data_IF_843077742359
#
_entry.id   IF_843077742359
#
_cell.length_a   1.000
_cell.length_b   1.000
_cell.length_c   1.000
_cell.angle_alpha   90.00
_cell.angle_beta   90.00
_cell.angle_gamma   90.00
#
_symmetry.space_group_name_H-M   'P 1'
#
loop_
_entity.id
_entity.type
_entity.pdbx_description
1 polymer ?
#
# COMPACT_ATOMS: atom_id res chain seq x y z
N UNK A 1 -3.63 -21.60 -23.43
CA UNK A 1 -3.79 -21.71 -22.23
C UNK A 1 -4.93 -22.39 -21.57
N UNK A 2 -5.41 -23.20 -20.79
CA UNK A 2 -6.13 -23.91 -20.01
C UNK A 2 -6.45 -22.73 -18.64
N UNK A 3 -7.68 -22.14 -18.15
CA UNK A 3 -7.91 -21.30 -17.33
C UNK A 3 -8.37 -22.00 -16.04
N UNK A 4 -7.24 -22.17 -14.89
CA UNK A 4 -8.08 -22.75 -13.90
C UNK A 4 -7.87 -21.33 -12.91
N UNK A 5 -9.10 -21.20 -12.15
CA UNK A 5 -9.71 -19.95 -11.62
C UNK A 5 -10.59 -20.75 -10.30
N UNK A 6 -10.58 -20.67 -9.35
CA UNK A 6 -11.58 -20.55 -8.49
C UNK A 6 -11.61 -19.06 -7.27
N UNK A 7 -12.78 -18.85 -7.59
CA UNK A 7 -13.07 -17.57 -7.27
C UNK A 7 -13.47 -17.24 -5.85
N UNK A 8 -13.68 -18.07 -4.89
CA UNK A 8 -13.11 -18.26 -3.33
C UNK A 8 -11.97 -17.74 -2.95
N UNK A 9 -10.77 -18.59 -4.08
CA UNK A 9 -8.97 -18.23 -3.73
C UNK A 9 -9.30 -16.80 -3.68
N UNK A 10 -9.52 -16.36 -5.16
CA UNK A 10 -9.88 -14.74 -4.60
C UNK A 10 -9.86 -13.77 -4.28
N UNK A 11 -11.19 -14.33 -3.46
CA UNK A 11 -11.51 -13.64 -2.25
C UNK A 11 -11.25 -13.80 -0.96
N UNK A 12 -10.65 -14.58 -0.68
CA UNK A 12 -10.02 -15.18 0.24
C UNK A 12 -8.29 -14.27 0.19
N UNK A 13 -7.30 -14.22 -1.00
CA UNK A 13 -6.63 -13.23 -1.28
C UNK A 13 -6.84 -12.15 -1.30
N UNK A 14 -8.54 -11.08 -1.36
CA UNK A 14 -8.45 -10.20 -1.30
C UNK A 14 -8.45 -9.41 0.18
N UNK A 15 -9.32 -10.69 0.95
CA UNK A 15 -9.40 -10.39 2.50
C UNK A 15 -7.95 -9.98 2.76
N UNK A 16 -6.79 -11.05 2.81
CA UNK A 16 -5.49 -11.22 3.10
C UNK A 16 -4.82 -10.01 2.29
N UNK A 17 -4.87 -9.21 1.11
CA UNK A 17 -4.35 -7.82 0.94
C UNK A 17 -4.94 -7.12 1.82
N UNK A 18 -6.16 -6.54 2.04
CA UNK A 18 -7.06 -5.72 2.36
C UNK A 18 -6.73 -5.65 3.86
N UNK A 19 -6.27 -6.77 4.69
CA UNK A 19 -6.19 -6.74 6.10
C UNK A 19 -4.53 -6.15 5.90
N UNK A 20 -3.67 -6.40 4.94
CA UNK A 20 -2.43 -6.19 4.59
C UNK A 20 -2.33 -4.57 4.92
N UNK A 21 -3.59 -4.02 3.92
CA UNK A 21 -3.57 -2.59 3.77
C UNK A 21 -4.27 -1.51 5.26
N UNK A 22 -4.70 -2.05 5.84
CA UNK A 22 -5.47 -1.81 7.04
C UNK A 22 -4.21 -1.74 8.18
N UNK A 23 -3.27 -2.81 7.85
CA UNK A 23 -2.61 -2.56 8.96
C UNK A 23 -1.15 -1.85 7.99
N UNK A 24 -0.69 -1.40 7.48
CA UNK A 24 0.09 -0.83 6.85
C UNK A 24 -0.40 1.01 6.69
N UNK A 25 -1.15 0.81 6.52
CA UNK A 25 -2.08 2.48 6.56
C UNK A 25 -1.28 3.11 8.13
N UNK A 26 -1.87 2.62 9.27
CA UNK A 26 -1.55 2.52 10.64
C UNK A 26 -0.18 2.69 10.66
N UNK A 27 0.95 2.02 10.14
CA UNK A 27 2.11 2.43 10.10
C UNK A 27 2.99 3.47 9.45
N UNK A 28 2.60 3.49 8.28
CA UNK A 28 2.79 4.70 7.86
C UNK A 28 2.63 5.73 8.38
N UNK A 29 1.00 6.33 8.75
CA UNK A 29 0.08 6.68 9.18
C UNK A 29 1.41 7.13 10.81
N UNK A 30 1.57 6.67 11.03
CA UNK A 30 2.22 6.74 12.66
C UNK A 30 3.74 7.04 12.81
N UNK A 31 4.30 6.73 11.48
CA UNK A 31 5.77 6.79 11.40
C UNK A 31 6.17 8.06 10.44
N UNK A 32 4.96 8.67 10.10
CA UNK A 32 5.24 10.47 9.27
C UNK A 32 5.85 10.74 9.96
N UNK A 33 4.91 11.13 11.76
CA UNK A 33 5.66 12.32 12.55
C UNK A 33 6.91 11.96 13.36
N UNK A 34 7.30 10.84 13.23
CA UNK A 34 8.44 10.48 13.57
C UNK A 34 9.64 11.17 12.60
N UNK A 35 9.87 10.16 11.54
CA UNK A 35 10.58 10.48 10.14
C UNK A 35 10.68 11.98 9.94
N UNK A 36 9.27 12.68 10.38
CA UNK A 36 9.72 14.59 9.57
C UNK A 36 10.14 14.84 10.38
N UNK A 37 10.43 15.01 12.06
CA UNK A 37 11.05 15.39 13.00
C UNK A 37 12.60 15.38 13.10
N UNK A 38 13.13 15.77 12.22
CA UNK A 38 14.52 16.11 11.67
C UNK A 38 14.95 17.02 12.19
N UNK A 39 15.76 17.69 13.56
CA UNK A 39 16.71 18.16 14.30
C UNK A 39 18.08 18.15 13.64
N UNK A 40 18.51 19.64 13.57
CA UNK A 40 20.30 19.50 13.11
C UNK A 40 20.83 19.04 14.55
N UNK A 41 22.03 18.31 14.11
CA UNK A 41 22.56 17.93 15.62
C UNK A 41 23.48 18.80 16.00
N UNK A 42 23.84 19.87 15.21
CA UNK A 42 24.90 21.06 15.66
C UNK A 42 24.43 21.88 15.41
N UNK A 43 25.12 23.28 15.49
CA UNK A 43 24.88 24.54 14.52
C UNK A 43 25.91 24.88 13.73
N UNK A 44 26.39 24.34 13.38
CA UNK A 44 27.63 24.17 12.69
C UNK A 44 26.78 23.38 10.84
N UNK A 45 27.30 24.41 9.87
CA UNK A 45 27.01 24.16 8.69
C UNK A 45 26.58 22.74 7.87
N UNK A 46 27.22 21.83 8.39
CA UNK A 46 26.94 20.19 8.28
C UNK A 46 26.11 19.71 8.65
N UNK A 47 25.61 19.50 9.67
CA UNK A 47 24.70 19.52 10.77
C UNK A 47 23.47 20.14 10.44
N UNK A 48 23.19 21.90 10.30
CA UNK A 48 22.19 21.92 8.95
C UNK A 48 21.75 21.46 8.26
N UNK A 49 23.29 21.42 7.17
CA UNK A 49 22.70 20.54 5.58
C UNK A 49 22.30 19.20 5.78
N UNK A 50 22.86 18.74 6.63
CA UNK A 50 22.11 17.07 6.97
C UNK A 50 21.23 17.11 7.23
N UNK A 51 20.32 17.79 8.47
CA UNK A 51 19.23 17.70 9.05
C UNK A 51 17.96 18.04 7.82
N UNK A 52 18.69 19.50 6.80
CA UNK A 52 17.24 19.42 6.20
C UNK A 52 17.39 18.90 4.97
N UNK A 53 18.60 18.09 4.33
CA UNK A 53 18.80 16.97 3.86
C UNK A 53 17.94 15.81 3.73
N UNK A 54 18.34 15.23 4.65
CA UNK A 54 17.20 14.49 5.71
C UNK A 54 15.67 14.61 5.73
N UNK A 55 15.34 15.64 6.09
CA UNK A 55 14.02 16.27 6.19
C UNK A 55 13.57 15.96 4.35
N UNK A 56 14.19 16.29 3.54
CA UNK A 56 13.79 16.03 2.39
C UNK A 56 13.43 14.81 1.82
N UNK A 57 14.32 14.17 2.37
CA UNK A 57 14.91 12.47 2.03
C UNK A 57 13.23 11.96 2.55
N UNK A 58 13.21 12.44 3.93
CA UNK A 58 12.04 11.59 4.81
C UNK A 58 10.61 12.26 3.78
N UNK A 59 10.07 13.50 3.25
CA UNK A 59 9.23 13.88 2.82
C UNK A 59 8.93 12.83 1.80
N UNK A 60 9.90 13.08 1.14
CA UNK A 60 9.79 11.87 -0.32
C UNK A 60 9.35 10.60 -0.41
N UNK A 61 10.15 10.29 0.74
CA UNK A 61 10.12 8.67 1.22
C UNK A 61 8.18 8.55 1.60
N UNK A 62 8.03 9.16 2.78
CA UNK A 62 6.76 9.26 2.91
C UNK A 62 5.40 9.28 1.50
N UNK A 63 5.84 10.20 0.64
CA UNK A 63 5.39 10.55 -0.48
C UNK A 63 5.04 9.57 -1.10
N UNK A 64 6.23 8.67 -1.20
CA UNK A 64 6.19 7.08 -2.74
C UNK A 64 5.61 6.28 -1.79
N UNK A 65 5.47 6.30 -0.03
CA UNK A 65 4.87 5.11 0.32
C UNK A 65 3.61 5.28 0.47
N UNK A 66 3.09 6.46 0.84
CA UNK A 66 1.52 6.47 0.40
C UNK A 66 1.09 5.80 -1.08
N UNK A 67 1.67 6.47 -1.81
CA UNK A 67 1.87 6.09 -3.22
C UNK A 67 1.47 4.01 -3.37
N UNK A 68 2.48 3.83 -2.82
CA UNK A 68 2.79 2.28 -3.73
C UNK A 68 1.74 1.59 -2.36
N UNK A 69 1.30 2.40 -1.34
CA UNK A 69 0.43 1.59 -0.39
C UNK A 69 -1.18 1.87 -0.98
N UNK A 70 -1.68 3.09 -1.61
CA UNK A 70 -2.85 3.52 -2.18
C UNK A 70 -2.84 2.17 -3.87
N UNK A 71 -1.67 1.96 -4.81
CA UNK A 71 -1.94 0.95 -5.41
C UNK A 71 -1.90 -0.62 -4.56
N UNK A 72 -1.67 -0.71 -3.96
CA UNK A 72 -1.74 -2.29 -3.33
C UNK A 72 -3.13 -2.46 -2.95
N UNK A 73 -3.81 -1.28 -1.81
CA UNK A 73 -5.17 -1.43 -1.75
C UNK A 73 -6.13 -1.21 -3.62
N UNK A 74 -5.72 -0.62 -4.61
CA UNK A 74 -6.38 -0.62 -5.98
C UNK A 74 -5.92 -2.27 -6.19
N UNK A 75 -5.22 -3.26 -6.22
CA UNK A 75 -4.69 -4.63 -6.33
C UNK A 75 -5.75 -5.23 -5.84
N UNK A 76 -5.97 -4.97 -4.28
CA UNK A 76 -6.95 -5.50 -4.13
C UNK A 76 -8.43 -5.54 -4.07
N UNK A 77 -8.60 -4.65 -4.70
CA UNK A 77 -10.17 -3.76 -4.77
C UNK A 77 -10.28 -4.64 -6.15
N UNK A 78 -8.97 -4.68 -7.17
CA UNK A 78 -9.04 -5.43 -8.81
C UNK A 78 -9.54 -6.98 -8.17
N UNK A 79 -8.66 -7.50 -7.53
CA UNK A 79 -8.54 -9.23 -7.19
C UNK A 79 -10.20 -9.39 -6.79
N UNK A 80 -11.03 -8.76 -6.10
CA UNK A 80 -12.29 -8.75 -5.59
C UNK A 80 -12.89 -8.41 -7.13
N UNK A 81 -13.12 -7.89 -7.76
CA UNK A 81 -13.81 -7.50 -8.85
C UNK A 81 -13.44 -8.79 -10.40
N UNK A 82 -12.35 -8.88 -10.32
CA UNK A 82 -12.32 -10.13 -10.81
C UNK A 82 -13.29 -11.50 -10.02
N UNK A 83 -12.83 -11.71 -8.52
CA UNK A 83 -13.77 -12.61 -8.65
C UNK A 83 -14.98 -12.82 -8.43
N UNK A 84 -15.96 -11.36 -8.71
CA UNK A 84 -17.22 -11.17 -8.96
C UNK A 84 -17.19 -11.07 -10.66
N UNK A 85 -16.66 -10.86 -11.46
CA UNK A 85 -17.00 -11.59 -12.79
C UNK A 85 -16.80 -12.75 -12.75
N UNK A 86 -16.05 -13.64 -12.44
CA UNK A 86 -15.87 -15.40 -12.53
C UNK A 86 -17.51 -16.20 -11.49
N UNK A 87 -17.85 -14.86 -10.76
CA UNK A 87 -19.10 -15.78 -10.18
C UNK A 87 -20.14 -15.48 -11.10
N UNK A 88 -20.42 -14.49 -11.56
CA UNK A 88 -21.43 -14.02 -12.65
C UNK A 88 -21.28 -14.41 -14.25
N UNK A 89 -20.49 -14.99 -14.64
CA UNK A 89 -19.80 -15.87 -15.77
C UNK A 89 -20.54 -16.86 -15.24
N UNK A 90 -19.85 -17.40 -14.15
CA UNK A 90 -20.28 -19.12 -13.58
C UNK A 90 -22.09 -19.71 -13.81
N UNK A 91 -22.44 -18.60 -12.57
CA UNK A 91 -23.95 -18.53 -13.00
C UNK A 91 -24.82 -18.11 -13.96
N UNK A 92 -24.23 -17.57 -15.42
CA UNK A 92 -24.40 -16.96 -16.56
C UNK A 92 -24.75 -18.70 -17.30
N UNK A 93 -23.95 -19.39 -17.05
CA UNK A 93 -24.15 -20.72 -17.72
C UNK A 93 -24.94 -21.57 -17.13
N UNK A 94 -25.45 -21.83 -15.85
CA UNK A 94 -26.37 -22.63 -15.33
C UNK A 94 -27.65 -22.64 -15.55
N UNK A 95 -28.06 -21.80 -16.43
CA UNK A 95 -29.58 -22.37 -17.48
C UNK A 95 -29.15 -23.51 -18.62
#
# INVERSE_FOLDING_TARGET
>A
MSLNVAPIQLLAGTNEVMANVATTSGVIGGAAGAIGAVVPAGADDVSLLVSTSSAAHAANFLAASVLDHAEVAQYGVSLSAAAATYIMADNAVQF
#
